data_IF_007736278343
#
_entry.id   IF_007736278343
#
_cell.length_a   1.000
_cell.length_b   1.000
_cell.length_c   1.000
_cell.angle_alpha   90.00
_cell.angle_beta   90.00
_cell.angle_gamma   90.00
#
_symmetry.space_group_name_H-M   'P 1'
#
loop_
_entity.id
_entity.type
_entity.pdbx_description
1 polymer ?
#
# COMPACT_ATOMS: atom_id res chain seq x y z
N UNK A 1 9.37 53.19 32.65
CA UNK A 1 7.60 52.98 33.01
C UNK A 1 7.20 52.03 31.98
N UNK A 2 7.67 50.61 31.60
CA UNK A 2 6.65 49.94 31.96
C UNK A 2 5.78 49.11 30.35
N UNK A 3 5.57 48.39 30.22
CA UNK A 3 5.95 46.98 29.79
C UNK A 3 5.80 45.83 28.94
N UNK A 4 6.75 44.94 28.83
CA UNK A 4 6.24 43.87 28.16
C UNK A 4 4.74 42.98 28.20
N UNK A 5 4.13 42.12 27.71
CA UNK A 5 4.47 41.03 27.72
C UNK A 5 4.77 40.14 26.63
N UNK A 6 6.04 39.12 26.99
CA UNK A 6 5.67 37.69 26.12
C UNK A 6 4.59 36.53 26.56
N UNK A 7 4.28 35.83 25.52
CA UNK A 7 4.29 34.18 25.54
C UNK A 7 3.07 33.86 24.62
N UNK A 8 3.66 33.22 23.60
CA UNK A 8 4.12 31.59 23.44
C UNK A 8 2.86 30.92 23.75
N UNK A 9 2.05 30.40 22.51
CA UNK A 9 1.20 29.04 22.63
C UNK A 9 1.73 27.67 21.86
N UNK A 10 2.28 27.11 22.81
CA UNK A 10 2.89 25.60 22.36
C UNK A 10 1.30 24.80 22.99
N UNK A 11 0.58 24.33 21.85
CA UNK A 11 -0.48 23.15 22.43
C UNK A 11 0.66 21.54 22.14
N UNK A 12 1.16 21.40 23.59
CA UNK A 12 1.43 19.50 23.64
C UNK A 12 -0.30 19.73 24.57
N UNK A 13 -0.71 18.33 24.07
CA UNK A 13 -1.90 17.08 23.65
C UNK A 13 -2.53 16.59 25.20
N UNK A 14 -3.43 15.56 25.26
CA UNK A 14 -3.83 14.48 26.35
C UNK A 14 -5.48 14.79 25.38
N UNK A 15 -5.67 13.48 24.94
CA UNK A 15 -5.84 11.98 25.19
C UNK A 15 -7.33 12.04 26.35
N UNK A 16 -8.22 11.52 26.03
CA UNK A 16 -9.63 11.10 26.97
C UNK A 16 -10.37 10.44 26.03
N UNK A 17 -10.47 9.24 26.36
CA UNK A 17 -11.82 7.95 26.19
C UNK A 17 -12.28 8.31 27.44
N UNK A 18 -14.01 8.45 26.41
CA UNK A 18 -15.15 8.27 27.52
C UNK A 18 -16.15 7.17 26.77
N UNK A 19 -15.91 6.03 27.50
CA UNK A 19 -16.93 5.35 27.58
C UNK A 19 -18.13 5.50 28.66
N UNK A 20 -19.47 5.51 27.96
CA UNK A 20 -20.68 5.95 28.67
C UNK A 20 -21.39 4.67 28.64
N UNK A 21 -22.02 4.16 29.55
CA UNK A 21 -23.16 2.91 29.52
C UNK A 21 -24.11 3.69 30.61
N UNK A 22 -25.38 3.54 30.16
CA UNK A 22 -26.70 3.20 30.53
C UNK A 22 -27.72 3.10 29.61
N UNK A 23 -28.08 2.12 29.76
CA UNK A 23 -29.23 2.00 30.06
C UNK A 23 -30.94 2.07 30.01
N UNK A 24 -31.71 1.41 29.73
CA UNK A 24 -33.18 1.57 30.13
C UNK A 24 -34.26 2.44 29.50
N UNK A 25 -35.36 1.63 28.81
CA UNK A 25 -37.01 2.55 28.87
C UNK A 25 -37.45 1.64 27.47
N UNK A 26 -38.36 0.77 27.46
CA UNK A 26 -38.78 -0.09 27.02
C UNK A 26 -40.16 0.55 26.27
N UNK A 27 -40.76 0.70 25.17
CA UNK A 27 -42.38 0.58 24.87
C UNK A 27 -42.73 -0.23 24.12
N UNK A 28 -43.33 -1.08 24.41
CA UNK A 28 -43.89 -1.99 23.44
C UNK A 28 -45.38 -1.54 22.75
N UNK A 29 -45.33 -1.85 21.36
CA UNK A 29 -46.44 -2.07 20.66
C UNK A 29 -46.51 -3.25 19.45
N UNK A 30 -47.57 -4.19 20.43
CA UNK A 30 -48.00 -5.64 19.57
C UNK A 30 -49.02 -5.33 18.61
N UNK A 31 -48.76 -5.72 17.88
CA UNK A 31 -50.07 -6.49 17.17
C UNK A 31 -49.61 -6.85 15.89
N UNK A 32 -50.36 -8.27 15.59
CA UNK A 32 -49.95 -9.26 14.17
C UNK A 32 -50.13 -10.70 14.71
N UNK A 33 -50.31 -11.55 15.40
CA UNK A 33 -50.91 -12.64 15.41
C UNK A 33 -50.75 -13.53 13.82
N UNK A 34 -50.27 -14.42 13.97
CA UNK A 34 -51.23 -16.25 13.17
C UNK A 34 -50.04 -17.05 13.94
N UNK A 35 -51.11 -18.01 14.51
CA UNK A 35 -50.49 -19.58 14.90
C UNK A 35 -50.08 -19.92 13.53
N UNK A 36 -49.11 -20.86 14.13
CA UNK A 36 -48.88 -22.12 13.21
C UNK A 36 -48.16 -22.86 14.60
N UNK A 37 -48.75 -23.95 14.92
CA UNK A 37 -48.73 -25.46 15.64
C UNK A 37 -47.78 -26.66 14.92
N UNK A 38 -46.72 -26.84 16.03
CA UNK A 38 -46.58 -27.83 16.04
C UNK A 38 -46.34 -29.09 14.61
N UNK A 39 -44.73 -28.70 14.50
CA UNK A 39 -43.97 -30.41 14.08
C UNK A 39 -43.36 -30.45 13.28
N UNK A 40 -41.78 -30.93 14.04
CA UNK A 40 -40.70 -30.89 13.16
C UNK A 40 -39.26 -30.40 13.04
N UNK A 41 -38.06 -30.41 13.46
CA UNK A 41 -37.12 -30.14 13.66
C UNK A 41 -36.16 -29.53 13.90
N UNK A 42 -35.57 -28.96 14.73
CA UNK A 42 -34.87 -27.72 14.88
C UNK A 42 -34.10 -27.22 13.61
N UNK A 43 -34.12 -25.97 13.40
CA UNK A 43 -33.26 -25.73 12.27
C UNK A 43 -31.76 -26.05 12.17
N UNK A 44 -31.01 -26.43 11.44
CA UNK A 44 -29.34 -26.84 11.87
C UNK A 44 -29.05 -25.37 11.49
N UNK A 45 -28.24 -25.49 13.58
CA UNK A 45 -27.54 -23.93 13.48
C UNK A 45 -26.53 -23.40 12.47
N UNK A 46 -26.45 -23.03 11.69
CA UNK A 46 -25.73 -22.26 10.43
C UNK A 46 -24.44 -22.38 11.42
N UNK A 47 -23.56 -23.15 10.42
CA UNK A 47 -22.23 -23.54 11.57
C UNK A 47 -21.40 -22.07 10.11
N UNK A 48 -21.16 -21.18 11.35
CA UNK A 48 -20.44 -19.92 10.70
C UNK A 48 -18.87 -20.13 11.32
N UNK A 49 -18.38 -21.32 10.72
CA UNK A 49 -17.00 -21.79 10.92
C UNK A 49 -16.41 -21.48 8.66
N UNK A 50 -16.53 -20.38 9.02
CA UNK A 50 -15.43 -19.68 8.22
C UNK A 50 -14.79 -17.49 8.52
N UNK A 51 -15.04 -18.12 9.35
CA UNK A 51 -14.16 -16.83 9.92
C UNK A 51 -12.67 -16.64 9.33
N UNK A 52 -12.50 -15.96 8.49
CA UNK A 52 -11.17 -16.18 7.89
C UNK A 52 -10.11 -15.66 8.95
N UNK A 53 -9.14 -16.57 9.48
CA UNK A 53 -7.81 -16.47 10.18
C UNK A 53 -7.18 -15.23 9.70
N UNK A 54 -7.04 -14.33 10.83
CA UNK A 54 -6.86 -12.82 10.76
C UNK A 54 -5.36 -13.03 10.38
N UNK A 55 -4.84 -12.86 9.93
CA UNK A 55 -3.40 -13.11 9.32
C UNK A 55 -2.38 -11.93 9.78
N UNK A 56 -1.51 -12.40 10.36
CA UNK A 56 -0.42 -11.47 11.08
C UNK A 56 0.10 -10.18 10.59
N UNK A 57 -0.62 -9.25 11.61
CA UNK A 57 0.10 -7.77 10.71
C UNK A 57 1.66 -7.51 10.42
N UNK A 58 1.88 -7.48 9.07
CA UNK A 58 3.01 -7.66 8.31
C UNK A 58 3.97 -6.35 8.63
N UNK A 59 4.98 -6.45 9.31
CA UNK A 59 5.46 -5.60 9.48
C UNK A 59 6.23 -4.43 8.68
N UNK A 60 5.47 -2.82 8.77
CA UNK A 60 5.81 -2.25 8.09
C UNK A 60 7.32 -1.88 7.89
N UNK A 61 7.45 -0.96 6.40
CA UNK A 61 9.08 -0.66 5.90
C UNK A 61 9.08 0.24 7.08
N UNK A 62 8.26 1.11 7.01
CA UNK A 62 8.15 2.56 8.00
C UNK A 62 8.79 2.47 9.45
N UNK A 63 9.00 1.15 9.88
CA UNK A 63 8.99 0.49 11.12
C UNK A 63 10.90 0.37 11.30
N UNK A 64 11.39 0.44 9.91
CA UNK A 64 12.69 0.57 10.05
C UNK A 64 13.43 2.13 9.89
N UNK A 65 12.07 2.84 9.60
CA UNK A 65 12.71 4.39 10.01
C UNK A 65 11.86 4.92 11.15
N UNK A 66 12.33 4.60 12.29
CA UNK A 66 11.74 5.21 13.51
C UNK A 66 11.57 6.56 13.70
N UNK A 67 12.79 7.32 13.20
CA UNK A 67 13.49 8.72 13.10
C UNK A 67 12.61 9.62 11.93
N UNK A 68 12.58 9.04 11.15
CA UNK A 68 11.98 9.76 9.83
C UNK A 68 11.08 11.28 10.75
N UNK A 69 11.25 12.25 10.03
CA UNK A 69 10.43 13.31 10.74
C UNK A 69 10.02 14.39 9.08
N UNK A 70 8.84 14.89 9.36
CA UNK A 70 8.59 16.06 8.48
C UNK A 70 9.42 16.98 8.49
N UNK A 71 9.60 17.13 7.18
CA UNK A 71 10.37 18.26 6.67
C UNK A 71 10.04 18.65 5.16
N UNK A 72 10.46 20.37 4.98
CA UNK A 72 10.31 20.60 3.74
C UNK A 72 10.88 20.45 2.73
N UNK A 73 10.42 20.36 1.30
CA UNK A 73 11.31 20.12 0.22
C UNK A 73 12.74 20.93 0.03
N UNK A 74 12.22 22.43 0.39
CA UNK A 74 13.53 23.57 0.30
C UNK A 74 14.55 22.89 1.39
N UNK A 75 14.14 22.48 2.98
CA UNK A 75 15.26 22.12 3.69
C UNK A 75 16.25 20.97 3.30
N UNK A 76 15.04 20.38 3.17
CA UNK A 76 15.50 19.12 2.64
C UNK A 76 16.79 18.85 1.14
N UNK A 77 16.64 19.81 0.33
CA UNK A 77 17.41 20.08 -0.82
C UNK A 77 18.77 20.63 -0.36
N UNK A 78 18.29 21.97 0.49
CA UNK A 78 19.52 22.57 1.65
C UNK A 78 20.31 21.64 2.18
N UNK A 79 19.53 20.60 2.73
CA UNK A 79 20.05 19.90 3.73
C UNK A 79 20.83 18.65 2.38
N UNK A 80 20.19 17.61 2.12
CA UNK A 80 21.51 17.44 0.23
C UNK A 80 21.81 17.62 -0.26
N UNK A 81 21.70 19.05 -0.24
CA UNK A 81 22.39 19.36 -1.86
C UNK A 81 22.20 19.12 -2.69
N UNK A 82 20.61 18.72 -3.26
CA UNK A 82 20.04 17.78 -4.08
C UNK A 82 18.65 17.81 -4.16
N UNK A 83 17.99 18.02 -5.24
CA UNK A 83 16.59 18.23 -5.65
C UNK A 83 15.64 17.00 -5.16
N UNK A 84 16.16 15.92 -5.22
CA UNK A 84 15.50 14.37 -5.03
C UNK A 84 16.00 13.83 -4.30
N UNK A 85 15.35 12.53 -3.61
CA UNK A 85 16.58 11.30 -3.40
C UNK A 85 16.99 10.66 -3.64
N UNK A 86 17.92 10.77 -5.38
CA UNK A 86 18.50 9.95 -6.06
C UNK A 86 17.75 9.87 -7.33
N UNK A 87 18.45 8.86 -8.14
CA UNK A 87 17.85 9.12 -9.65
C UNK A 87 16.87 8.52 -9.86
N UNK A 88 15.57 8.88 -10.30
CA UNK A 88 14.15 8.30 -10.45
C UNK A 88 13.54 8.19 -9.21
N UNK A 89 13.89 9.24 -8.07
CA UNK A 89 12.94 9.97 -6.99
C UNK A 89 12.28 11.32 -7.50
N UNK A 90 11.01 11.41 -7.53
CA UNK A 90 10.53 12.24 -7.11
C UNK A 90 11.26 13.64 -7.30
N UNK A 91 11.11 14.81 -7.33
CA UNK A 91 11.86 16.26 -7.34
C UNK A 91 10.65 16.64 -6.28
N UNK A 92 11.28 17.03 -4.91
CA UNK A 92 11.23 17.57 -3.81
C UNK A 92 10.54 18.62 -4.07
N UNK A 93 10.46 19.23 -4.69
CA UNK A 93 9.60 20.90 -4.94
C UNK A 93 8.00 20.16 -5.40
N UNK A 94 8.04 19.60 -6.47
CA UNK A 94 7.24 19.06 -7.38
C UNK A 94 5.97 18.05 -6.64
N UNK A 95 6.92 17.40 -5.81
CA UNK A 95 5.92 16.30 -5.17
C UNK A 95 5.13 16.87 -3.82
N UNK A 96 5.70 17.86 -3.07
CA UNK A 96 5.19 18.73 -2.39
C UNK A 96 4.08 19.98 -3.17
N UNK A 97 4.30 20.82 -4.23
CA UNK A 97 3.46 21.43 -5.00
C UNK A 97 2.16 20.40 -5.74
N UNK A 98 2.57 19.28 -5.38
CA UNK A 98 1.50 17.96 -6.18
C UNK A 98 0.47 17.97 -4.79
N UNK A 99 1.07 18.17 -3.92
CA UNK A 99 0.09 17.67 -2.40
C UNK A 99 0.48 16.77 -1.37
N UNK A 100 1.91 16.30 -1.65
CA UNK A 100 2.47 15.31 -1.08
C UNK A 100 3.36 15.68 0.21
N UNK A 101 3.85 14.92 0.90
CA UNK A 101 4.36 15.07 2.10
C UNK A 101 6.06 14.65 2.10
N UNK A 102 6.92 15.16 2.96
CA UNK A 102 8.12 14.29 2.82
C UNK A 102 8.73 14.42 4.21
N UNK A 103 9.07 13.37 4.43
CA UNK A 103 9.86 12.97 5.58
C UNK A 103 11.52 12.70 5.46
N UNK A 104 12.25 12.58 6.52
CA UNK A 104 13.49 12.35 6.50
C UNK A 104 14.10 11.92 7.86
N UNK A 105 14.79 10.70 7.76
CA UNK A 105 15.04 10.27 8.76
C UNK A 105 16.92 10.24 8.81
N UNK A 106 17.33 10.54 9.57
CA UNK A 106 18.86 11.27 9.93
C UNK A 106 19.72 9.99 9.69
N UNK A 107 19.57 8.96 10.22
CA UNK A 107 20.00 8.08 11.00
C UNK A 107 20.32 6.83 9.63
N UNK A 108 19.33 7.18 8.88
CA UNK A 108 19.45 6.17 7.68
C UNK A 108 19.90 6.76 6.68
N UNK A 109 19.50 8.50 6.51
CA UNK A 109 19.35 9.18 5.04
C UNK A 109 18.24 8.59 4.45
N UNK A 110 17.33 8.62 4.42
CA UNK A 110 16.11 7.78 3.90
C UNK A 110 15.62 9.23 3.88
N UNK A 111 14.90 9.36 2.66
CA UNK A 111 13.93 10.31 2.43
C UNK A 111 12.80 9.46 2.08
N UNK A 112 11.32 10.13 3.31
CA UNK A 112 10.09 9.06 2.98
C UNK A 112 9.24 10.05 1.56
N UNK A 113 8.48 9.68 1.16
CA UNK A 113 7.70 10.31 -0.17
C UNK A 113 6.35 9.53 0.24
N UNK A 114 5.53 10.98 0.71
CA UNK A 114 4.20 10.19 1.59
C UNK A 114 3.27 11.35 -0.05
N UNK A 115 2.32 10.44 0.14
CA UNK A 115 0.92 11.51 -0.94
C UNK A 115 -0.36 10.48 0.11
N UNK A 116 -1.62 11.27 -0.16
CA UNK A 116 -2.99 10.84 -0.16
C UNK A 116 -3.36 9.88 -1.54
N UNK A 117 -3.79 8.93 -1.50
CA UNK A 117 -3.92 8.61 -2.52
C UNK A 117 -5.57 7.60 -1.99
N UNK A 118 -6.27 7.36 -3.42
CA UNK A 118 -7.47 6.17 -2.84
C UNK A 118 -7.09 5.27 -3.94
N UNK A 119 -6.31 4.27 -3.23
CA UNK A 119 -5.77 3.27 -4.58
C UNK A 119 -6.86 1.76 -4.55
N UNK A 120 -7.47 1.42 -5.42
CA UNK A 120 -8.05 0.32 -5.92
C UNK A 120 -8.36 -0.78 -5.25
N UNK A 121 -6.79 -1.52 -4.73
CA UNK A 121 -6.99 -2.72 -4.45
C UNK A 121 -6.85 -2.79 -3.02
N UNK A 122 -6.13 -1.61 -2.18
CA UNK A 122 -6.18 -2.10 -0.89
C UNK A 122 -6.75 -1.20 0.41
N UNK A 123 -7.61 -0.16 -0.68
CA UNK A 123 -8.30 0.72 -0.20
C UNK A 123 -7.19 1.71 0.92
N UNK A 124 -6.04 2.03 0.43
CA UNK A 124 -5.07 3.14 1.60
C UNK A 124 -5.43 4.13 0.93
N UNK A 125 -5.60 5.35 2.25
CA UNK A 125 -5.45 6.36 2.28
C UNK A 125 -4.25 7.59 1.88
N UNK A 126 -3.53 6.61 2.06
CA UNK A 126 -2.18 7.58 2.29
C UNK A 126 -1.56 6.31 1.50
N UNK A 127 -0.31 6.89 1.16
CA UNK A 127 1.22 5.72 0.65
C UNK A 127 2.22 6.89 1.03
N UNK A 128 2.84 6.09 1.52
CA UNK A 128 4.74 6.27 2.49
C UNK A 128 5.80 5.34 1.86
N UNK A 129 6.46 6.00 0.70
CA UNK A 129 7.46 5.03 0.01
C UNK A 129 9.21 5.56 0.55
N UNK A 130 9.88 5.00 1.82
CA UNK A 130 11.21 5.27 1.72
C UNK A 130 12.23 5.36 0.61
N UNK A 131 12.58 5.98 0.39
CA UNK A 131 13.87 5.69 -0.93
C UNK A 131 15.04 6.26 -0.05
N UNK A 132 15.79 5.19 -0.05
CA UNK A 132 17.02 4.67 0.14
C UNK A 132 18.23 4.51 -0.84
N UNK A 133 18.89 5.62 -0.94
CA UNK A 133 20.53 5.91 -1.83
C UNK A 133 19.57 5.35 -3.30
N UNK A 134 18.65 6.93 -3.63
CA UNK A 134 18.04 6.92 -5.12
C UNK A 134 17.27 5.67 -5.10
N UNK A 135 16.81 4.36 -4.69
CA UNK A 135 16.04 3.15 -4.80
C UNK A 135 14.33 3.50 -3.62
N UNK A 136 13.55 2.90 -4.36
CA UNK A 136 12.31 3.05 -3.35
C UNK A 136 12.48 1.97 -3.02
N UNK A 137 11.48 1.43 -1.87
CA UNK A 137 11.12 0.46 -1.44
C UNK A 137 9.57 0.47 -0.93
N UNK A 138 9.28 -0.49 -1.63
CA UNK A 138 7.61 -1.13 -2.03
C UNK A 138 6.63 -1.90 -1.09
N UNK A 139 7.75 -2.79 -0.53
CA UNK A 139 7.59 -4.00 -0.17
C UNK A 139 6.13 -4.16 0.87
N UNK A 140 5.93 -2.98 1.76
CA UNK A 140 4.16 -2.57 2.60
C UNK A 140 3.31 -2.58 1.14
N UNK A 141 3.86 -2.23 0.19
CA UNK A 141 2.61 -2.51 -1.20
C UNK A 141 2.79 -3.12 -1.77
N UNK A 142 3.44 -4.56 -2.10
CA UNK A 142 3.39 -5.64 -2.98
C UNK A 142 2.77 -6.94 -2.27
N UNK A 143 2.13 -6.88 -3.26
CA UNK A 143 1.26 -8.19 -2.81
C UNK A 143 1.67 -9.85 -3.54
N UNK A 144 2.96 -9.75 -3.68
CA UNK A 144 3.69 -10.82 -4.52
C UNK A 144 4.84 -10.57 -4.72
N UNK A 145 6.01 -11.11 -4.42
CA UNK A 145 7.22 -11.24 -4.96
C UNK A 145 7.70 -12.17 -5.37
N UNK A 146 8.74 -12.17 -6.24
CA UNK A 146 9.00 -13.81 -6.91
C UNK A 146 10.75 -13.03 -7.46
N UNK A 147 11.55 -14.10 -7.23
CA UNK A 147 12.87 -14.10 -7.62
C UNK A 147 12.92 -14.15 -9.09
N UNK A 148 14.02 -13.31 -9.97
CA UNK A 148 14.26 -13.78 -11.20
C UNK A 148 15.85 -13.48 -11.20
N UNK A 149 16.21 -15.04 -11.73
CA UNK A 149 17.28 -15.41 -11.55
C UNK A 149 18.73 -14.67 -11.94
N UNK A 150 18.18 -13.39 -13.22
CA UNK A 150 18.85 -12.11 -13.73
C UNK A 150 18.47 -11.28 -14.67
N UNK A 151 18.36 -10.06 -14.33
CA UNK A 151 17.86 -9.12 -15.71
C UNK A 151 18.72 -8.97 -16.77
N UNK A 152 18.05 -9.44 -17.72
CA UNK A 152 18.97 -9.48 -19.10
C UNK A 152 18.53 -8.01 -20.02
N UNK A 153 18.29 -7.27 -19.62
CA UNK A 153 17.62 -5.62 -20.13
C UNK A 153 16.62 -5.66 -20.73
N UNK A 154 15.66 -6.81 -20.89
CA UNK A 154 14.33 -7.40 -21.10
C UNK A 154 13.24 -7.36 -20.47
N UNK A 155 12.79 -6.40 -20.25
CA UNK A 155 11.54 -6.17 -19.13
C UNK A 155 10.23 -6.89 -19.97
N UNK A 156 9.99 -7.53 -20.67
CA UNK A 156 9.52 -8.70 -21.58
C UNK A 156 9.41 -9.54 -20.93
N UNK A 157 11.10 -9.90 -20.93
CA UNK A 157 10.98 -11.75 -20.18
C UNK A 157 11.35 -11.46 -18.55
N UNK A 158 11.27 -10.49 -18.36
CA UNK A 158 11.21 -10.38 -16.95
C UNK A 158 9.84 -10.71 -16.46
N UNK A 159 9.00 -9.63 -17.11
CA UNK A 159 7.53 -9.71 -17.17
C UNK A 159 6.60 -11.39 -17.09
N UNK A 160 6.99 -11.34 -18.46
CA UNK A 160 7.12 -13.42 -18.44
C UNK A 160 7.48 -14.17 -17.76
N UNK A 161 8.68 -14.19 -17.00
CA UNK A 161 9.23 -15.04 -15.92
C UNK A 161 8.47 -14.59 -14.58
N UNK A 162 8.21 -13.84 -14.39
CA UNK A 162 7.51 -13.27 -12.86
C UNK A 162 5.77 -13.92 -12.68
N UNK A 163 5.29 -13.40 -14.11
CA UNK A 163 4.09 -14.37 -14.14
C UNK A 163 3.86 -15.73 -14.57
N UNK A 164 5.20 -16.42 -15.03
CA UNK A 164 5.33 -18.27 -14.92
C UNK A 164 5.01 -18.54 -13.32
N UNK A 165 6.12 -17.64 -12.80
CA UNK A 165 6.42 -17.98 -11.38
C UNK A 165 5.09 -17.51 -10.34
N UNK A 166 4.00 -16.62 -11.01
CA UNK A 166 2.84 -16.66 -10.29
C UNK A 166 2.46 -17.48 -10.32
N UNK A 167 1.99 -18.22 -11.97
CA UNK A 167 1.25 -19.04 -12.29
C UNK A 167 1.27 -20.66 -11.23
N UNK A 168 2.77 -20.67 -11.07
CA UNK A 168 3.22 -21.89 -10.66
C UNK A 168 3.09 -21.52 -9.58
N UNK A 169 2.75 -20.86 -8.44
CA UNK A 169 2.97 -20.57 -7.13
C UNK A 169 1.50 -20.09 -6.62
N UNK A 170 0.71 -19.70 -7.22
CA UNK A 170 -0.38 -18.62 -7.39
C UNK A 170 -1.66 -18.85 -8.53
N UNK A 171 -1.59 -20.15 -9.02
CA UNK A 171 -2.38 -20.56 -10.09
C UNK A 171 -3.86 -19.50 -9.96
N UNK A 172 -4.49 -19.44 -9.12
CA UNK A 172 -6.01 -18.61 -8.83
C UNK A 172 -5.54 -16.85 -9.24
N UNK A 173 -4.75 -16.63 -8.56
CA UNK A 173 -4.47 -15.26 -8.93
C UNK A 173 -3.99 -15.13 -10.13
N UNK A 174 -3.20 -15.81 -10.67
CA UNK A 174 -2.64 -15.47 -11.83
C UNK A 174 -3.64 -15.13 -12.67
N UNK A 175 -4.87 -16.51 -12.61
CA UNK A 175 -5.91 -16.53 -13.79
C UNK A 175 -6.91 -15.42 -13.72
N UNK A 176 -6.92 -14.50 -12.15
CA UNK A 176 -8.19 -13.42 -11.73
C UNK A 176 -7.22 -12.75 -12.60
N UNK A 177 -6.05 -12.04 -12.53
CA UNK A 177 -4.82 -11.17 -13.13
C UNK A 177 -5.03 -11.42 -14.44
N UNK A 178 -5.20 -12.14 -15.48
CA UNK A 178 -5.22 -12.40 -16.56
C UNK A 178 -3.63 -12.85 -17.12
N UNK A 179 -2.71 -13.13 -16.17
CA UNK A 179 -1.53 -13.40 -16.84
C UNK A 179 -1.29 -14.32 -17.63
N UNK A 180 -2.65 -15.23 -17.47
CA UNK A 180 -2.33 -16.99 -18.36
C UNK A 180 -3.10 -16.96 -19.68
N UNK A 181 -2.11 -17.59 -20.48
CA UNK A 181 -2.93 -17.28 -21.96
C UNK A 181 -4.11 -17.60 -22.39
N UNK A 182 -4.49 -17.79 -23.24
CA UNK A 182 -5.74 -18.18 -23.95
C UNK A 182 -5.83 -19.83 -23.88
N UNK A 183 -5.11 -20.42 -23.87
CA UNK A 183 -4.88 -22.04 -23.62
C UNK A 183 -5.19 -21.99 -22.26
N UNK A 184 -4.94 -21.18 -21.30
CA UNK A 184 -4.72 -21.47 -19.80
C UNK A 184 -3.33 -22.85 -19.64
N UNK A 185 -2.21 -22.54 -20.45
CA UNK A 185 -1.30 -23.64 -20.20
C UNK A 185 0.23 -22.68 -20.30
N UNK A 186 0.46 -21.66 -20.50
CA UNK A 186 1.19 -20.60 -20.66
C UNK A 186 1.10 -19.18 -19.91
N UNK A 187 2.57 -18.79 -19.49
CA UNK A 187 2.56 -17.25 -19.00
C UNK A 187 2.59 -15.93 -20.16
N UNK A 188 1.58 -14.91 -20.13
CA UNK A 188 1.93 -14.07 -21.10
C UNK A 188 3.14 -13.37 -20.78
N UNK A 189 3.62 -12.61 -21.88
CA UNK A 189 4.67 -11.33 -21.78
C UNK A 189 4.75 -10.37 -21.52
N UNK A 190 3.39 -9.83 -20.98
CA UNK A 190 2.99 -8.90 -20.63
C UNK A 190 2.97 -8.67 -19.37
N UNK A 191 2.36 -7.05 -19.03
CA UNK A 191 2.06 -7.01 -17.39
C UNK A 191 0.91 -7.77 -17.55
N UNK A 192 0.04 -8.11 -15.78
CA UNK A 192 -1.17 -8.47 -15.46
C UNK A 192 -2.57 -7.38 -16.76
N UNK A 193 -3.44 -7.68 -16.88
CA UNK A 193 -4.07 -7.35 -17.61
C UNK A 193 -5.63 -7.05 -17.44
N UNK A 194 -5.39 -7.38 -16.37
CA UNK A 194 -6.93 -6.91 -15.26
C UNK A 194 -7.21 -5.58 -14.92
N UNK A 195 -8.30 -5.30 -15.50
CA UNK A 195 -8.58 -3.85 -15.35
C UNK A 195 -9.72 -3.44 -14.45
N UNK A 196 -9.71 -2.01 -14.15
CA UNK A 196 -10.46 -1.54 -13.01
C UNK A 196 -11.65 -1.16 -13.96
N UNK A 197 -12.94 -0.84 -13.22
CA UNK A 197 -14.53 -0.49 -14.05
C UNK A 197 -13.92 0.97 -14.69
N UNK A 198 -13.14 1.58 -14.71
CA UNK A 198 -12.52 2.66 -15.56
C UNK A 198 -11.53 2.26 -16.56
N UNK A 199 -11.57 1.46 -16.84
CA UNK A 199 -10.10 0.60 -17.89
C UNK A 199 -8.74 1.01 -17.21
N UNK A 200 -8.78 1.39 -16.01
CA UNK A 200 -7.24 1.34 -15.62
C UNK A 200 -6.92 0.40 -15.26
N UNK A 201 -5.07 -0.31 -15.67
CA UNK A 201 -4.51 -1.46 -14.57
C UNK A 201 -4.59 -1.36 -13.01
N UNK A 202 -5.14 -3.10 -12.67
CA UNK A 202 -4.92 -2.80 -11.05
C UNK A 202 -3.74 -3.21 -10.90
N UNK A 203 -3.05 -3.88 -11.53
CA UNK A 203 -1.65 -4.24 -10.96
C UNK A 203 -0.27 -4.24 -12.23
N UNK A 204 0.89 -4.06 -11.64
CA UNK A 204 1.42 -3.48 -12.56
C UNK A 204 3.10 -4.60 -11.65
N UNK A 205 4.18 -5.12 -12.77
CA UNK A 205 5.08 -5.74 -11.96
C UNK A 205 6.21 -4.73 -12.01
N UNK A 206 7.25 -4.34 -10.73
CA UNK A 206 7.80 -3.59 -10.70
C UNK A 206 8.88 -4.35 -10.37
N UNK A 207 10.45 -3.84 -10.41
CA UNK A 207 11.68 -4.67 -10.53
C UNK A 207 12.48 -3.80 -9.25
N UNK A 208 12.43 -4.68 -8.11
CA UNK A 208 12.75 -4.64 -6.42
C UNK A 208 13.97 -3.98 -6.70
N UNK A 209 15.31 -3.29 -5.16
CA UNK A 209 15.98 -2.61 -5.82
C UNK A 209 17.00 -3.26 -5.62
N UNK A 210 17.17 -5.04 -5.09
CA UNK A 210 18.13 -5.70 -4.57
C UNK A 210 18.10 -6.43 -6.39
N UNK A 211 17.65 -6.29 -7.29
CA UNK A 211 18.23 -6.76 -8.37
C UNK A 211 18.35 -7.86 -9.12
N UNK A 212 17.13 -8.75 -8.27
CA UNK A 212 16.81 -9.92 -8.54
C UNK A 212 15.68 -10.34 -7.93
N UNK A 213 14.77 -9.59 -7.58
CA UNK A 213 13.25 -9.86 -7.22
C UNK A 213 12.29 -8.80 -7.98
N UNK A 214 11.22 -9.45 -8.74
CA UNK A 214 10.03 -8.65 -9.42
C UNK A 214 8.39 -8.64 -7.95
N UNK A 215 8.33 -7.32 -8.10
CA UNK A 215 7.08 -7.10 -7.50
C UNK A 215 5.86 -7.05 -8.23
N UNK A 216 4.55 -7.61 -7.69
CA UNK A 216 3.37 -7.14 -8.28
C UNK A 216 3.12 -6.22 -7.31
N UNK A 217 2.57 -5.06 -7.45
CA UNK A 217 2.24 -3.91 -7.03
C UNK A 217 0.84 -3.06 -7.76
N UNK A 218 0.16 -2.64 -6.59
CA UNK A 218 -0.85 -1.85 -7.02
C UNK A 218 -0.01 -0.45 -8.12
N UNK A 219 -0.81 -0.74 -9.21
CA UNK A 219 -0.92 0.27 -10.02
C UNK A 219 -0.66 1.75 -10.35
N UNK A 220 -1.52 2.20 -9.34
CA UNK A 220 -1.52 3.80 -8.79
C UNK A 220 -0.71 3.91 -7.52
N UNK A 221 -0.23 3.63 -6.83
CA UNK A 221 1.09 3.47 -5.95
C UNK A 221 2.38 3.47 -7.13
N UNK A 222 2.63 2.85 -8.08
CA UNK A 222 3.40 2.24 -8.64
C UNK A 222 3.40 4.09 -9.72
N UNK A 223 2.19 4.34 -10.31
CA UNK A 223 2.10 5.13 -11.11
C UNK A 223 2.75 6.74 -10.47
N UNK A 224 2.32 6.70 -8.98
CA UNK A 224 2.83 7.92 -8.16
C UNK A 224 4.29 7.85 -8.14
N UNK A 225 5.29 6.78 -8.09
CA UNK A 225 7.36 7.07 -8.18
C UNK A 225 7.11 6.55 -9.58
N UNK A 226 6.94 7.35 -10.81
CA UNK A 226 7.29 7.10 -11.67
C UNK A 226 8.70 6.90 -12.35
N UNK A 227 9.31 5.98 -12.89
CA UNK A 227 11.13 5.55 -13.30
C UNK A 227 11.50 4.83 -11.68
N UNK A 228 10.92 4.52 -10.75
CA UNK A 228 11.63 3.47 -10.12
C UNK A 228 11.71 2.30 -9.77
N UNK A 229 11.62 1.98 -10.81
CA UNK A 229 12.35 0.06 -11.19
C UNK A 229 13.98 -0.12 -11.20
N UNK A 230 14.27 -0.80 -10.61
CA UNK A 230 15.82 -1.49 -10.16
C UNK A 230 15.69 -1.62 -11.92
N UNK A 231 17.34 -1.27 -12.34
CA UNK A 231 17.89 -1.15 -13.32
C UNK A 231 17.28 -2.72 -14.17
N UNK A 232 16.90 -3.01 -15.64
CA UNK A 232 16.34 -4.14 -16.04
C UNK A 232 17.87 -5.01 -15.92
N UNK A 233 18.86 -4.57 -15.49
CA UNK A 233 19.98 -5.51 -16.12
C UNK A 233 20.91 -4.13 -16.85
N UNK A 234 22.11 -4.56 -17.00
CA UNK A 234 22.98 -3.80 -17.60
C UNK A 234 22.97 -2.87 -18.77
#
# INVERSE_FOLDING_TARGET
MAKAPSSAARNAGQAGLIAGRKAGGEAARLNGMTNIKKNGKAPDVIDSSSAKKAETPKKSVLDDYPNAKPISAKDLEEKLGSHNAGPNAPKFKKWEESGGWLKHDPDTGAVIYGKKINTSTKGNMDVEVPYVNGKPIFDDFTDYRTKIDSFNGKRKDDYQKANKNLMDEQRKTADDLGVVNKKGDNAKKINPNKLDENGDPIYTWHHHEDGKSMLLMDYWVHKLFPHAGGHSGK
#
